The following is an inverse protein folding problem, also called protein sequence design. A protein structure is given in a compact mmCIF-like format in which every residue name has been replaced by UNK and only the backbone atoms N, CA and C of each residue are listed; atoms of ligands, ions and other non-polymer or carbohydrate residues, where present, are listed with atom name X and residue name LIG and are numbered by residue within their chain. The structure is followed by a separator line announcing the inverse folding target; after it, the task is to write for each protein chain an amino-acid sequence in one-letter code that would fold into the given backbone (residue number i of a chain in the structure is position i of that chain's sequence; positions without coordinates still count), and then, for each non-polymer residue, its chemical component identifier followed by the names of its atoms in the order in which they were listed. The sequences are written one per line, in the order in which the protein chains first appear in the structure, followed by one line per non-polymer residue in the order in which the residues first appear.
data_IF_473996543645
#
_entry.id   IF_473996543645
#
_cell.length_a   1.000
_cell.length_b   1.000
_cell.length_c   1.000
_cell.angle_alpha   90.00
_cell.angle_beta   90.00
_cell.angle_gamma   90.00
#
_symmetry.space_group_name_H-M   'P 1'
#
loop_
_entity.id
_entity.type
_entity.pdbx_description
1 polymer ?
#
# COMPACT_ATOMS: atom_id res chain seq x y z
N UNK A 1 17.71 -32.70 -8.96
CA UNK A 1 16.03 -31.62 -9.68
C UNK A 1 15.64 -30.71 -8.36
N UNK A 2 16.24 -31.02 -7.23
CA UNK A 2 16.17 -29.54 -6.34
C UNK A 2 16.90 -28.12 -6.39
N UNK A 3 17.45 -28.35 -7.45
CA UNK A 3 18.44 -27.17 -8.03
C UNK A 3 17.51 -26.53 -8.70
N UNK A 4 16.97 -26.75 -9.53
CA UNK A 4 15.97 -26.52 -10.31
C UNK A 4 14.75 -25.18 -9.61
N UNK A 5 14.30 -26.24 -8.54
CA UNK A 5 13.66 -25.31 -8.12
C UNK A 5 13.87 -23.76 -7.26
N UNK A 6 15.12 -24.13 -6.59
CA UNK A 6 15.55 -22.90 -6.12
C UNK A 6 16.25 -22.39 -7.13
N UNK A 7 16.55 -22.28 -8.37
CA UNK A 7 16.72 -21.59 -9.39
C UNK A 7 15.24 -21.08 -9.93
N UNK A 8 14.48 -21.73 -10.10
CA UNK A 8 12.90 -21.22 -10.19
C UNK A 8 12.55 -20.00 -9.72
N UNK A 9 12.56 -20.39 -8.17
CA UNK A 9 12.21 -19.39 -7.18
C UNK A 9 12.78 -18.47 -6.90
N UNK A 10 14.36 -18.27 -7.01
CA UNK A 10 15.61 -17.32 -7.45
C UNK A 10 14.94 -16.45 -8.37
N UNK A 11 14.50 -16.83 -9.22
CA UNK A 11 14.32 -16.23 -10.85
C UNK A 11 12.98 -15.56 -10.32
N UNK A 12 11.79 -16.12 -10.09
CA UNK A 12 10.36 -15.92 -9.62
C UNK A 12 10.66 -14.47 -8.69
N UNK A 13 11.65 -14.17 -7.75
CA UNK A 13 11.70 -13.34 -6.67
C UNK A 13 12.52 -12.34 -7.37
N UNK A 14 13.36 -12.73 -8.61
CA UNK A 14 14.31 -11.37 -8.49
C UNK A 14 14.16 -10.89 -10.42
N UNK A 15 13.16 -11.51 -10.86
CA UNK A 15 13.03 -11.02 -12.39
C UNK A 15 11.72 -10.50 -11.92
N UNK A 16 11.61 -9.17 -11.62
CA UNK A 16 10.21 -8.21 -11.65
C UNK A 16 9.24 -8.14 -11.37
N UNK A 17 8.89 -8.53 -10.20
CA UNK A 17 7.11 -7.99 -9.82
C UNK A 17 6.86 -7.16 -10.15
N UNK A 18 7.51 -5.99 -10.34
CA UNK A 18 7.29 -4.82 -10.75
C UNK A 18 6.92 -4.05 -12.34
N UNK A 19 7.46 -5.49 -12.96
CA UNK A 19 7.45 -5.10 -14.58
C UNK A 19 6.22 -5.53 -14.98
N UNK A 20 5.67 -7.25 -14.38
CA UNK A 20 4.57 -7.66 -14.46
C UNK A 20 3.15 -7.14 -13.79
N UNK A 21 3.58 -5.66 -13.44
CA UNK A 21 2.48 -4.80 -13.31
C UNK A 21 2.70 -3.61 -14.16
N UNK A 22 1.27 -3.95 -15.26
CA UNK A 22 0.73 -3.17 -16.37
C UNK A 22 0.84 -1.17 -15.59
N UNK A 23 1.50 -0.30 -16.15
CA UNK A 23 1.21 0.63 -16.27
C UNK A 23 0.34 1.30 -16.04
N UNK A 24 -1.11 0.53 -16.57
CA UNK A 24 -1.91 1.18 -16.85
C UNK A 24 -3.10 0.86 -15.40
N UNK A 25 -2.75 -0.35 -14.45
CA UNK A 25 -2.98 -0.67 -13.14
C UNK A 25 -2.41 -0.04 -11.79
N UNK A 26 -0.80 0.94 -11.96
CA UNK A 26 -0.42 1.82 -11.30
C UNK A 26 -0.82 2.33 -11.59
N UNK A 27 -1.37 3.41 -12.46
CA UNK A 27 -2.36 4.57 -12.78
C UNK A 27 -3.21 4.54 -11.94
N UNK A 28 -3.98 3.79 -11.82
CA UNK A 28 -5.56 3.41 -11.16
C UNK A 28 -4.92 3.23 -9.78
N UNK A 29 -4.13 2.62 -9.29
CA UNK A 29 -3.89 2.57 -8.10
C UNK A 29 -3.43 3.79 -7.26
N UNK A 30 -2.41 4.39 -7.92
CA UNK A 30 -2.04 5.76 -7.48
C UNK A 30 -3.02 6.93 -7.72
N UNK A 31 -4.23 6.77 -8.56
CA UNK A 31 -5.75 7.62 -7.91
C UNK A 31 -6.50 7.03 -7.01
N UNK A 32 -6.87 5.59 -6.78
CA UNK A 32 -6.93 5.11 -5.73
C UNK A 32 -6.54 5.63 -4.15
N UNK A 33 -5.69 5.55 -4.46
CA UNK A 33 -4.57 6.04 -3.06
C UNK A 33 -4.81 7.76 -2.77
N UNK A 34 -4.58 8.29 -3.70
CA UNK A 34 -5.11 9.78 -3.44
C UNK A 34 -6.64 10.12 -3.23
N UNK A 35 -7.52 9.59 -3.62
CA UNK A 35 -8.90 9.79 -3.44
C UNK A 35 -9.31 9.04 -2.42
N UNK A 36 -9.10 8.24 -2.00
CA UNK A 36 -9.19 7.50 -0.78
C UNK A 36 -9.35 8.10 0.97
N UNK A 37 -8.00 9.11 1.11
CA UNK A 37 -8.56 9.77 2.13
C UNK A 37 -9.18 11.07 2.68
N UNK A 38 -10.15 11.51 1.19
CA UNK A 38 -11.16 12.54 1.13
C UNK A 38 -12.48 11.82 1.60
N UNK A 39 -12.31 10.53 1.22
CA UNK A 39 -13.45 10.18 1.44
C UNK A 39 -13.59 9.26 2.72
N UNK A 40 -12.62 8.87 2.82
CA UNK A 40 -12.54 8.52 4.91
C UNK A 40 -12.63 9.95 5.66
N UNK A 41 -12.06 10.90 5.27
CA UNK A 41 -12.40 12.35 6.05
C UNK A 41 -14.18 12.47 5.79
N UNK A 42 -14.30 12.20 4.63
CA UNK A 42 -15.97 12.74 4.54
C UNK A 42 -16.61 11.92 5.28
N UNK A 43 -16.40 10.34 5.39
CA UNK A 43 -17.38 9.44 6.43
C UNK A 43 -17.35 9.52 7.50
N UNK A 44 -15.93 10.32 7.81
CA UNK A 44 -15.56 10.54 10.11
C UNK A 44 -16.58 11.70 9.85
N UNK A 45 -16.73 12.69 9.26
CA UNK A 45 -17.56 14.11 9.52
C UNK A 45 -19.00 13.87 9.62
N UNK A 46 -19.46 13.01 8.46
CA UNK A 46 -20.89 12.32 9.01
C UNK A 46 -20.99 12.06 9.61
N UNK A 47 -20.38 10.93 10.11
CA UNK A 47 -20.46 10.39 11.71
C UNK A 47 -20.50 9.04 11.21
N UNK A 48 -20.06 8.88 10.70
CA UNK A 48 -19.49 6.84 9.84
C UNK A 48 -18.64 6.06 10.47
N UNK A 49 -17.98 6.38 11.91
CA UNK A 49 -16.77 6.36 12.19
C UNK A 49 -16.01 4.74 11.87
N UNK A 50 -17.29 3.75 12.36
CA UNK A 50 -17.06 2.48 11.87
C UNK A 50 -16.85 2.08 10.42
N UNK A 51 -17.84 2.58 9.45
CA UNK A 51 -17.16 2.38 7.89
C UNK A 51 -15.99 3.22 7.94
N UNK A 52 -15.33 4.55 8.44
CA UNK A 52 -14.45 4.71 8.02
C UNK A 52 -12.98 4.12 8.47
N UNK A 53 -13.23 3.68 9.67
CA UNK A 53 -12.31 2.63 10.61
C UNK A 53 -12.04 1.07 9.48
N UNK A 54 -12.90 0.53 9.72
CA UNK A 54 -12.90 -0.13 7.85
C UNK A 54 -12.40 0.06 6.89
N UNK A 55 -12.32 0.88 5.93
CA UNK A 55 -11.96 1.73 4.70
C UNK A 55 -10.41 1.86 5.37
N UNK A 56 -10.44 2.69 6.56
CA UNK A 56 -8.53 2.68 6.70
C UNK A 56 -7.88 1.75 7.08
N UNK A 57 -8.28 0.59 7.51
CA UNK A 57 -7.67 -0.52 7.67
C UNK A 57 -7.65 -1.25 5.60
N UNK A 58 -8.46 -1.03 4.78
CA UNK A 58 -8.69 -1.61 3.86
C UNK A 58 -7.50 -0.81 3.07
N UNK A 59 -7.39 0.56 3.20
CA UNK A 59 -6.72 1.58 2.56
C UNK A 59 -5.21 1.44 3.22
N UNK A 60 -4.90 0.81 4.22
CA UNK A 60 -3.82 0.17 4.66
C UNK A 60 -2.79 -0.66 3.88
N UNK A 61 -4.08 -1.61 3.26
CA UNK A 61 -3.25 -2.38 2.60
C UNK A 61 -2.74 -2.38 1.29
N UNK A 62 -3.75 -1.32 0.68
CA UNK A 62 -3.53 -0.36 -0.88
C UNK A 62 -2.18 0.29 -0.44
N UNK A 63 -1.83 0.93 0.22
CA UNK A 63 -0.69 1.76 0.72
C UNK A 63 0.31 1.01 0.96
N UNK A 64 -0.03 -0.05 0.98
CA UNK A 64 0.95 -1.27 1.69
C UNK A 64 1.86 -2.26 -0.07
N UNK A 65 0.87 -2.23 -0.73
CA UNK A 65 0.64 -2.94 -1.83
C UNK A 65 1.50 -1.46 -2.52
N UNK A 66 0.78 0.13 -3.27
CA UNK A 66 1.65 0.78 -3.63
C UNK A 66 3.11 0.88 -3.77
N UNK A 67 3.32 1.24 -1.77
CA UNK A 67 5.06 1.21 -1.72
C UNK A 67 5.71 0.14 -1.65
N UNK A 68 5.48 -1.10 -2.09
CA UNK A 68 6.04 -2.06 -2.25
C UNK A 68 6.47 -2.57 -3.60
N UNK A 69 5.21 -2.22 -4.83
CA UNK A 69 5.62 -2.01 -6.16
C UNK A 69 6.95 -0.45 -6.27
N UNK A 70 6.56 0.65 -5.42
CA UNK A 70 7.60 1.76 -5.83
C UNK A 70 8.73 1.27 -5.03
N UNK A 71 9.01 0.31 -3.91
CA UNK A 71 10.37 -0.16 -3.83
C UNK A 71 10.92 -1.01 -4.57
N UNK A 72 9.85 -2.18 -5.07
CA UNK A 72 10.29 -3.07 -5.77
C UNK A 72 10.86 -3.05 -7.42
N UNK A 73 10.91 -1.57 -7.78
CA UNK A 73 11.90 -0.56 -8.78
C UNK A 73 12.98 -0.35 -8.56
N UNK A 74 13.35 0.07 -7.12
CA UNK A 74 14.74 0.21 -6.91
C UNK A 74 15.87 -0.75 -6.74
N UNK A 75 15.42 -1.87 -7.42
CA UNK A 75 16.15 -3.27 -7.44
C UNK A 75 16.69 -3.54 -5.83
N UNK A 76 15.72 -3.18 -4.85
CA UNK A 76 15.24 -3.61 -3.58
C UNK A 76 15.08 -5.06 -3.62
N UNK A 77 15.62 -5.99 -2.68
CA UNK A 77 14.90 -7.62 -2.91
C UNK A 77 13.07 -7.62 -2.25
N UNK A 78 12.53 -8.11 -2.64
CA UNK A 78 11.11 -8.43 -2.47
C UNK A 78 10.95 -8.53 -0.98
N UNK A 79 11.65 -8.64 -0.27
CA UNK A 79 11.28 -9.05 1.09
C UNK A 79 11.49 -7.49 2.16
N UNK A 80 12.80 -6.96 1.22
CA UNK A 80 13.02 -5.64 1.64
C UNK A 80 11.71 -4.48 1.17
N UNK A 81 11.33 -4.73 0.18
CA UNK A 81 10.48 -3.78 -0.30
C UNK A 81 9.28 -4.22 0.38
N UNK A 82 8.43 -5.64 0.94
CA UNK A 82 7.31 -5.63 1.59
C UNK A 82 7.55 -5.22 3.19
N UNK A 83 8.39 -5.23 3.70
CA UNK A 83 9.15 -4.87 5.08
C UNK A 83 8.95 -2.83 5.51
N UNK A 84 9.70 -2.19 3.94
CA UNK A 84 9.72 -0.89 3.66
C UNK A 84 8.37 -0.52 3.62
N UNK A 85 7.67 -1.10 2.42
CA UNK A 85 6.11 -0.58 2.22
C UNK A 85 4.93 -1.19 3.51
N UNK A 86 5.51 -1.40 4.03
CA UNK A 86 4.12 -2.39 5.37
C UNK A 86 4.76 -0.65 6.79
N UNK A 87 6.21 -0.38 6.19
CA UNK A 87 6.59 0.67 7.56
C UNK A 87 6.09 1.92 7.20
N UNK A 88 6.53 2.01 5.61
CA UNK A 88 5.73 3.61 5.13
C UNK A 88 4.13 3.35 4.82
N UNK A 89 3.45 2.81 4.71
CA UNK A 89 1.85 2.45 4.90
C UNK A 89 1.36 2.84 6.55
N UNK A 90 2.20 2.42 7.30
CA UNK A 90 1.85 2.35 8.84
C UNK A 90 2.06 3.73 8.97
N UNK A 91 3.36 4.64 8.41
CA UNK A 91 3.44 5.95 8.49
C UNK A 91 2.63 6.66 7.97
N UNK A 92 2.30 6.34 7.29
CA UNK A 92 1.15 7.42 6.10
C UNK A 92 -0.48 7.06 6.78
N UNK A 93 -0.65 6.15 7.19
CA UNK A 93 -1.98 5.76 8.17
C UNK A 93 -2.23 6.75 9.83
N UNK A 94 -1.35 6.28 10.05
CA UNK A 94 -0.84 7.08 11.22
C UNK A 94 -0.90 8.83 11.51
N UNK A 95 -0.47 9.11 10.32
CA UNK A 95 -0.58 10.84 9.78
C UNK A 95 -1.73 10.92 9.61
N UNK A 96 -2.70 10.17 8.55
CA UNK A 96 -4.11 10.29 8.26
C UNK A 96 -4.73 10.25 9.33
N UNK A 97 -4.84 9.33 10.34
CA UNK A 97 -5.76 8.97 11.44
C UNK A 97 -5.20 10.45 12.19
N UNK A 98 -4.16 10.96 12.66
CA UNK A 98 -3.95 12.02 12.99
C UNK A 98 -4.54 12.99 12.90
N UNK A 99 -4.37 13.35 11.44
CA UNK A 99 -5.07 14.30 11.04
C UNK A 99 -6.65 14.33 10.55
N UNK A 100 -7.62 13.23 10.30
CA UNK A 100 -8.88 12.94 10.65
C UNK A 100 -8.92 13.42 12.24
N UNK A 101 -8.54 12.83 13.02
CA UNK A 101 -8.90 13.45 14.78
C UNK A 101 -8.78 14.63 15.02
N UNK A 102 -7.99 15.51 14.19
CA UNK A 102 -7.30 17.02 14.32
C UNK A 102 -8.48 17.84 13.96
N UNK A 103 -8.85 17.45 12.52
CA UNK A 103 -10.12 18.25 11.64
C UNK A 103 -11.31 17.85 12.24
N UNK A 104 -11.61 16.23 13.14
CA UNK A 104 -13.03 16.26 13.30
C UNK A 104 -13.20 16.66 14.81
N UNK A 105 -11.94 17.08 15.54
CA UNK A 105 -12.17 17.54 16.85
C UNK A 105 -11.93 16.28 17.88
N UNK A 106 -11.68 14.68 17.67
CA UNK A 106 -12.07 13.88 17.82
C UNK A 106 -10.50 13.15 18.47
#
# INVERSE_FOLDING_TARGET
MENNVLLAWKRLTSRNFADQVSQKWRRRLTWIVLVSPVILLGLALVGFQRTSNWLNDFYFFLLADYFCLVFGRRHIRFIWSLILGTLCAMGCILLLTFWISWVTGQ
#
